data_IF_603929155007
#
_entry.id   IF_603929155007
#
_cell.length_a   1.000
_cell.length_b   1.000
_cell.length_c   1.000
_cell.angle_alpha   90.00
_cell.angle_beta   90.00
_cell.angle_gamma   90.00
#
_symmetry.space_group_name_H-M   'P 1'
#
loop_
_entity.id
_entity.type
_entity.pdbx_description
1 polymer ?
#
# COMPACT_ATOMS: atom_id res chain seq x y z
N UNK A 1 -10.12 68.83 -13.90
CA UNK A 1 -8.77 68.61 -13.88
C UNK A 1 -8.77 66.94 -13.39
N UNK A 2 -8.22 65.68 -14.13
CA UNK A 2 -8.35 64.00 -13.51
C UNK A 2 -7.06 64.04 -14.13
N UNK A 3 -5.55 63.64 -13.33
CA UNK A 3 -4.58 63.32 -13.48
C UNK A 3 -4.72 61.19 -13.50
N UNK A 4 -5.02 60.56 -14.04
CA UNK A 4 -4.44 59.40 -13.73
C UNK A 4 -3.21 58.95 -13.89
N UNK A 5 -2.39 58.51 -13.09
CA UNK A 5 -1.32 58.30 -13.19
C UNK A 5 -1.23 56.99 -13.23
N UNK A 6 -1.03 56.04 -14.30
CA UNK A 6 0.16 55.20 -14.07
C UNK A 6 0.29 54.26 -13.06
N UNK A 7 -0.07 53.13 -13.09
CA UNK A 7 0.37 52.04 -11.89
C UNK A 7 0.56 50.56 -13.54
N UNK A 8 2.06 50.26 -13.69
CA UNK A 8 2.54 49.10 -14.33
C UNK A 8 2.24 48.38 -12.91
N UNK A 9 1.43 46.82 -13.33
CA UNK A 9 1.69 45.61 -12.34
C UNK A 9 2.92 44.56 -13.25
N UNK A 10 3.84 44.76 -12.55
CA UNK A 10 4.92 43.86 -13.33
C UNK A 10 3.94 42.00 -13.00
N UNK A 11 4.34 41.14 -14.29
CA UNK A 11 3.83 40.54 -14.14
C UNK A 11 5.04 39.55 -13.96
N UNK A 12 4.90 38.94 -12.75
CA UNK A 12 5.82 37.78 -12.03
C UNK A 12 5.72 36.38 -12.38
N UNK A 13 6.57 36.06 -13.42
CA UNK A 13 6.35 34.81 -14.08
C UNK A 13 6.97 33.56 -12.61
N UNK A 14 5.96 33.28 -12.75
CA UNK A 14 6.41 32.03 -11.58
C UNK A 14 7.09 31.32 -12.13
N UNK A 15 8.11 30.29 -11.80
CA UNK A 15 9.07 29.49 -12.42
C UNK A 15 8.13 28.05 -12.35
N UNK A 16 7.73 27.17 -13.21
CA UNK A 16 7.37 26.01 -12.85
C UNK A 16 8.27 24.74 -12.63
N UNK A 17 8.24 24.45 -11.43
CA UNK A 17 9.33 23.37 -10.46
C UNK A 17 8.95 22.25 -11.02
N UNK A 18 9.53 21.57 -11.76
CA UNK A 18 9.12 20.10 -12.46
C UNK A 18 9.24 19.25 -11.37
N UNK A 19 8.93 18.94 -10.39
CA UNK A 19 9.40 17.98 -9.61
C UNK A 19 9.46 16.96 -10.25
N UNK A 20 10.57 16.03 -9.74
CA UNK A 20 10.66 14.58 -10.75
C UNK A 20 9.81 13.64 -9.57
N UNK A 21 8.58 13.25 -10.09
CA UNK A 21 8.00 12.29 -9.64
C UNK A 21 8.57 11.00 -9.23
N UNK A 22 9.77 10.38 -8.54
CA UNK A 22 9.69 9.16 -8.87
C UNK A 22 8.87 7.97 -8.86
N UNK A 23 9.59 7.53 -10.06
CA UNK A 23 8.57 5.98 -10.01
C UNK A 23 9.23 4.92 -9.08
N UNK A 24 8.93 4.81 -7.95
CA UNK A 24 8.83 3.91 -7.14
C UNK A 24 8.16 3.26 -6.83
N UNK A 25 7.93 2.03 -7.98
CA UNK A 25 7.87 0.78 -8.53
C UNK A 25 8.40 -0.03 -7.84
N UNK A 26 8.74 -0.36 -6.75
CA UNK A 26 9.98 -1.48 -6.46
C UNK A 26 8.79 -2.41 -5.41
N UNK A 27 8.33 -3.53 -6.61
CA UNK A 27 8.33 -4.63 -6.28
C UNK A 27 9.34 -4.82 -5.12
N UNK A 28 8.92 -5.44 -3.76
CA UNK A 28 9.04 -6.48 -2.88
C UNK A 28 9.58 -7.92 -3.18
N UNK A 29 11.13 -7.89 -3.28
CA UNK A 29 11.29 -9.61 -3.59
C UNK A 29 10.43 -10.85 -2.64
N UNK A 30 10.13 -10.09 -1.77
CA UNK A 30 9.43 -11.53 -1.17
C UNK A 30 7.82 -11.27 -1.49
N UNK A 31 7.33 -10.75 -2.17
CA UNK A 31 6.27 -10.84 -2.82
C UNK A 31 5.99 -11.15 -4.23
N UNK A 32 5.08 -12.19 -4.61
CA UNK A 32 5.06 -12.58 -6.03
C UNK A 32 5.01 -11.82 -7.19
N UNK A 33 5.65 -11.72 -8.07
CA UNK A 33 5.68 -10.53 -9.68
C UNK A 33 4.62 -10.37 -9.83
N UNK A 34 3.32 -11.48 -9.53
CA UNK A 34 1.95 -11.46 -9.78
C UNK A 34 1.19 -11.30 -9.21
N UNK A 35 1.50 -11.23 -8.12
CA UNK A 35 0.55 -10.39 -6.82
C UNK A 35 0.21 -8.72 -7.13
N UNK A 36 -1.04 -8.31 -6.84
CA UNK A 36 -1.36 -7.24 -7.91
C UNK A 36 -1.48 -6.08 -6.15
N UNK A 37 -1.44 -5.05 -6.26
CA UNK A 37 -1.77 -4.31 -5.34
C UNK A 37 -3.25 -4.43 -5.08
N UNK A 38 -3.82 -4.39 -3.92
CA UNK A 38 -5.27 -4.18 -3.85
C UNK A 38 -5.90 -2.82 -3.29
N UNK A 39 -5.00 -2.72 -1.93
CA UNK A 39 -4.69 -1.31 -1.55
C UNK A 39 -3.79 -1.44 -0.63
N UNK A 40 -3.89 0.37 0.00
CA UNK A 40 -2.11 0.80 -0.06
C UNK A 40 -2.49 1.91 1.13
N UNK A 41 -2.39 2.21 2.40
CA UNK A 41 -2.28 3.33 3.02
C UNK A 41 -2.07 2.99 4.55
N UNK A 42 -1.67 4.42 5.13
CA UNK A 42 -1.49 4.18 7.10
C UNK A 42 -2.42 4.09 7.74
N UNK A 43 -1.99 3.47 8.92
CA UNK A 43 -3.18 3.38 9.98
C UNK A 43 -3.89 1.99 9.60
N UNK A 44 -5.22 2.21 9.81
CA UNK A 44 -5.90 0.69 9.62
C UNK A 44 -6.01 0.72 7.96
N UNK A 45 -6.39 -0.34 7.29
CA UNK A 45 -6.38 -0.18 5.91
C UNK A 45 -7.37 -1.74 5.68
N UNK A 46 -8.12 -1.84 4.99
CA UNK A 46 -9.23 -3.03 4.57
C UNK A 46 -9.66 -3.26 3.17
N UNK A 47 -8.96 -4.89 2.55
CA UNK A 47 -9.62 -5.01 1.52
C UNK A 47 -9.74 -6.32 1.33
N UNK A 48 -10.81 -6.52 0.21
CA UNK A 48 -11.90 -8.17 0.28
C UNK A 48 -11.11 -8.92 -0.82
N UNK A 49 -10.92 -9.93 -0.82
CA UNK A 49 -10.19 -10.81 -2.20
C UNK A 49 -11.42 -10.97 -2.79
N UNK A 50 -11.08 -11.01 -4.17
CA UNK A 50 -11.87 -11.33 -5.35
C UNK A 50 -12.01 -12.21 -5.88
N UNK A 51 -10.81 -13.18 -5.41
CA UNK A 51 -10.78 -14.58 -6.06
C UNK A 51 -9.94 -15.25 -5.11
N UNK A 52 -9.71 -16.35 -5.19
CA UNK A 52 -8.93 -17.64 -4.56
C UNK A 52 -7.49 -16.91 -4.47
N UNK A 53 -6.58 -17.17 -3.80
CA UNK A 53 -5.30 -17.20 -3.58
C UNK A 53 -4.53 -16.73 -2.62
N UNK A 54 -3.91 -16.34 -2.28
CA UNK A 54 -2.63 -15.66 -1.39
C UNK A 54 -2.63 -14.12 -1.77
N UNK A 55 -2.93 -13.92 0.41
CA UNK A 55 -2.87 -12.36 0.22
C UNK A 55 -1.54 -12.22 0.64
N UNK A 56 -0.80 -10.88 0.65
CA UNK A 56 0.46 -10.19 1.31
C UNK A 56 0.61 -9.09 1.74
N UNK A 57 0.88 -8.73 3.22
CA UNK A 57 0.71 -7.47 4.29
C UNK A 57 2.24 -6.75 4.43
N UNK A 58 2.76 -6.07 3.84
CA UNK A 58 4.00 -5.26 3.24
C UNK A 58 3.57 -3.62 4.24
N UNK A 59 4.86 -3.58 4.92
CA UNK A 59 5.06 -2.45 5.49
C UNK A 59 6.47 -1.97 4.22
N UNK A 60 6.13 -0.66 4.01
CA UNK A 60 6.56 -0.12 2.87
C UNK A 60 7.61 0.49 3.27
N UNK A 61 7.93 1.22 4.65
CA UNK A 61 8.79 2.07 5.34
C UNK A 61 9.91 1.17 6.24
N UNK A 62 9.39 -0.10 6.58
CA UNK A 62 10.13 -0.62 6.95
C UNK A 62 10.82 -1.84 6.42
N UNK A 63 10.39 -1.72 4.99
CA UNK A 63 10.94 -3.02 3.64
C UNK A 63 10.69 -3.96 4.34
N UNK A 64 9.49 -4.77 4.95
CA UNK A 64 9.34 -6.16 5.30
C UNK A 64 7.69 -6.53 4.65
N UNK A 65 7.61 -7.70 4.60
CA UNK A 65 6.63 -8.51 4.68
C UNK A 65 6.04 -8.85 6.13
N UNK A 66 5.00 -8.66 6.44
CA UNK A 66 4.57 -8.71 7.90
C UNK A 66 3.64 -9.97 8.17
N UNK A 67 2.87 -10.11 7.11
CA UNK A 67 2.04 -11.29 6.78
C UNK A 67 1.85 -11.95 5.53
N UNK A 68 1.72 -13.51 5.47
CA UNK A 68 1.21 -13.62 3.97
C UNK A 68 0.32 -14.79 4.41
N UNK A 69 -0.21 -15.19 3.40
CA UNK A 69 -1.61 -16.52 4.13
C UNK A 69 -2.04 -16.55 2.78
N UNK A 70 -3.21 -17.88 2.95
CA UNK A 70 -4.16 -18.54 1.67
C UNK A 70 -5.56 -17.24 2.02
N UNK A 71 -6.03 -16.70 0.75
CA UNK A 71 -6.88 -16.16 1.47
C UNK A 71 -8.12 -17.23 -0.07
N UNK A 72 -9.82 -17.16 0.90
CA UNK A 72 -10.60 -17.23 -0.68
C UNK A 72 -11.48 -16.12 -1.31
N UNK A 73 -11.89 -16.47 -2.29
CA UNK A 73 -13.00 -15.22 -2.51
C UNK A 73 -14.64 -14.56 -1.46
N UNK A 74 -14.11 -13.27 -1.31
CA UNK A 74 -14.89 -13.08 -0.52
C UNK A 74 -14.51 -12.20 1.43
N UNK A 75 -13.35 -12.84 1.28
CA UNK A 75 -12.71 -13.04 2.40
C UNK A 75 -11.83 -11.65 2.52
N UNK A 76 -11.81 -10.96 3.91
CA UNK A 76 -11.91 -9.27 3.99
C UNK A 76 -10.56 -9.07 4.59
N UNK A 77 -9.21 -8.71 4.34
CA UNK A 77 -8.17 -8.64 5.10
C UNK A 77 -8.04 -7.72 5.48
N UNK A 78 -7.79 -7.02 7.14
CA UNK A 78 -7.79 -5.50 7.71
C UNK A 78 -5.93 -5.45 8.46
N UNK A 79 -5.71 -5.08 8.08
CA UNK A 79 -4.46 -4.28 8.83
C UNK A 79 -4.87 -3.63 9.85
N UNK A 80 -4.60 -3.80 10.97
CA UNK A 80 -4.86 -2.86 12.34
C UNK A 80 -3.90 -2.56 12.56
N UNK A 81 -3.11 -1.37 12.89
CA UNK A 81 -2.17 -0.78 13.45
C UNK A 81 -2.49 -0.13 14.90
N UNK A 82 -3.39 0.08 15.22
CA UNK A 82 -3.96 0.35 16.28
C UNK A 82 -3.92 -0.51 16.99
N UNK A 83 -4.39 -1.99 16.70
CA UNK A 83 -4.18 -2.86 17.77
C UNK A 83 -3.08 -3.92 17.38
N UNK A 84 -2.00 -3.42 16.40
CA UNK A 84 -0.71 -4.32 16.31
C UNK A 84 -1.45 -5.79 15.68
N UNK A 85 -2.53 -5.88 14.63
CA UNK A 85 -3.31 -6.81 14.38
C UNK A 85 -3.14 -7.36 12.75
N UNK A 86 -3.33 -7.62 12.07
CA UNK A 86 -3.92 -8.83 11.07
C UNK A 86 -4.60 -9.42 10.80
N UNK A 87 -6.15 -9.01 10.53
CA UNK A 87 -6.84 -10.27 10.65
C UNK A 87 -7.88 -10.38 9.50
N UNK A 88 -8.15 -11.60 9.38
CA UNK A 88 -8.83 -12.12 8.22
C UNK A 88 -10.55 -12.75 8.60
N UNK A 89 -11.50 -11.95 8.00
CA UNK A 89 -13.02 -12.42 7.86
C UNK A 89 -12.66 -12.31 9.97
N UNK A 90 -12.32 -10.45 10.05
CA UNK A 90 -12.53 -10.14 11.73
C UNK A 90 -11.53 -11.83 13.12
N UNK A 91 -10.86 -12.27 12.23
CA UNK A 91 -10.07 -13.45 13.02
C UNK A 91 -8.87 -12.81 12.95
N UNK A 92 -7.67 -12.78 13.78
CA UNK A 92 -6.54 -12.64 14.35
C UNK A 92 -5.80 -13.57 13.60
N UNK A 93 -4.71 -13.48 12.20
CA UNK A 93 -3.97 -14.49 12.15
C UNK A 93 -2.57 -13.71 12.13
N UNK A 94 -2.40 -12.57 12.56
CA UNK A 94 -0.84 -12.20 13.43
C UNK A 94 -0.94 -10.88 14.51
N UNK A 95 -0.40 -11.01 14.75
CA UNK A 95 0.33 -10.05 15.94
C UNK A 95 1.28 -9.54 15.81
N UNK A 96 1.71 -8.44 15.68
CA UNK A 96 3.21 -7.83 14.74
C UNK A 96 2.90 -6.54 15.73
N UNK A 97 3.92 -5.85 15.64
CA UNK A 97 4.37 -4.30 15.88
C UNK A 97 4.11 -4.00 14.75
N UNK A 98 3.39 -2.97 14.17
CA UNK A 98 2.86 -2.44 13.28
C UNK A 98 2.65 -0.81 13.67
N UNK A 99 3.88 -0.14 12.88
CA UNK A 99 3.77 1.45 13.16
C UNK A 99 2.51 2.16 12.42
N UNK A 100 1.60 2.56 13.35
CA UNK A 100 0.82 3.35 12.63
C UNK A 100 1.44 4.82 11.41
N UNK A 101 1.99 5.02 11.40
CA UNK A 101 2.72 6.16 10.87
C UNK A 101 3.39 4.99 9.83
N UNK A 102 3.92 4.17 9.60
CA UNK A 102 4.05 3.48 8.36
C UNK A 102 2.65 3.02 7.03
N UNK A 103 3.10 3.30 5.98
CA UNK A 103 2.36 2.85 4.95
C UNK A 103 2.42 1.65 4.69
N UNK A 104 1.36 1.00 4.70
CA UNK A 104 1.19 -0.76 4.22
C UNK A 104 0.42 -0.79 3.16
N UNK A 105 0.73 -2.48 2.74
CA UNK A 105 0.61 -2.55 1.16
C UNK A 105 0.09 -3.99 1.24
N UNK A 106 -1.49 -3.96 0.49
CA UNK A 106 -1.92 -5.22 0.70
C UNK A 106 -1.93 -5.58 -0.69
N UNK A 107 -1.05 -6.76 -0.70
CA UNK A 107 -1.43 -6.98 -2.51
C UNK A 107 -2.18 -8.98 -2.55
N UNK A 108 -2.41 -8.98 -3.52
CA UNK A 108 -3.66 -10.43 -3.77
C UNK A 108 -2.79 -10.72 -5.01
N UNK A 109 -2.72 -12.14 -5.06
CA UNK A 109 -1.92 -13.02 -5.79
C UNK A 109 -3.20 -14.24 -6.27
N UNK A 110 -3.66 -14.64 -7.70
CA UNK A 110 -4.24 -15.50 -7.71
C UNK A 110 -3.87 -16.74 -8.10
N UNK A 111 -2.28 -16.95 -8.03
CA UNK A 111 -1.39 -17.78 -8.56
C UNK A 111 -0.99 -18.12 -7.03
N UNK A 112 -1.51 -19.23 -6.26
CA UNK A 112 -0.75 -19.45 -4.76
C UNK A 112 0.07 -20.01 -5.12
N UNK A 113 0.92 -19.81 -4.33
CA UNK A 113 2.86 -20.15 -4.41
C UNK A 113 2.67 -21.67 -3.57
N UNK A 114 2.38 -22.42 -4.26
CA UNK A 114 2.41 -23.84 -4.16
C UNK A 114 3.69 -24.29 -3.61
N UNK A 115 3.89 -24.01 -2.43
CA UNK A 115 5.11 -24.29 -1.76
C UNK A 115 5.72 -25.92 -2.01
N UNK A 116 6.48 -25.98 -3.02
CA UNK A 116 6.60 -27.35 -3.46
C UNK A 116 7.71 -27.74 -2.52
N UNK A 117 7.38 -28.09 -1.26
CA UNK A 117 8.17 -28.56 -0.25
C UNK A 117 7.41 -29.71 0.33
N UNK A 118 7.06 -31.03 -0.35
CA UNK A 118 6.29 -32.04 0.24
C UNK A 118 6.53 -33.35 -0.58
N UNK A 119 7.77 -33.31 -1.14
CA UNK A 119 8.17 -34.35 -1.83
C UNK A 119 9.84 -34.79 -2.00
N UNK A 120 10.01 -35.10 -0.86
CA UNK A 120 11.05 -35.94 -0.64
C UNK A 120 10.65 -37.09 0.38
#
# INVERSE_FOLDING_TARGET
MFNLSRLLVPVVAGALVIGAVGCENQHPLNIPATAMIATSGNGTVTSTALHDGSVYVYDVNADRLDYSGPVVRGDTVTVNTDNNEILINSQVKATKMLNTGNKHRIYFDLNPVLTRHAME
#
